data_IF_230578374166
#
_entry.id   IF_230578374166
#
_cell.length_a   1.000
_cell.length_b   1.000
_cell.length_c   1.000
_cell.angle_alpha   90.00
_cell.angle_beta   90.00
_cell.angle_gamma   90.00
#
_symmetry.space_group_name_H-M   'P 1'
#
loop_
_entity.id
_entity.type
_entity.pdbx_description
1 polymer ?
#
# COMPACT_ATOMS: atom_id res chain seq x y z
N UNK A 1 19.99 -17.42 9.17
CA UNK A 1 18.71 -17.89 9.78
C UNK A 1 19.59 -19.20 9.62
N UNK A 2 19.33 -19.68 10.80
CA UNK A 2 20.43 -20.82 10.89
C UNK A 2 19.32 -22.33 11.53
N UNK A 3 17.96 -22.39 11.09
CA UNK A 3 17.43 -23.65 10.78
C UNK A 3 16.14 -22.97 10.25
N UNK A 4 15.71 -24.22 9.72
CA UNK A 4 14.35 -24.35 9.06
C UNK A 4 13.29 -24.15 9.81
N UNK A 5 12.47 -23.21 9.67
CA UNK A 5 11.16 -23.35 10.30
C UNK A 5 10.10 -23.86 10.13
N UNK A 6 9.70 -25.09 10.89
CA UNK A 6 8.28 -25.92 10.75
C UNK A 6 7.18 -25.77 11.59
N UNK A 7 7.17 -24.65 11.91
CA UNK A 7 5.84 -24.60 12.55
C UNK A 7 5.85 -22.89 13.25
N UNK A 8 4.84 -21.90 13.26
CA UNK A 8 4.42 -20.80 14.31
C UNK A 8 3.66 -21.43 15.30
N UNK A 9 3.78 -20.76 16.39
CA UNK A 9 2.85 -20.68 17.23
C UNK A 9 3.30 -19.49 18.06
N UNK A 10 2.06 -18.28 18.00
CA UNK A 10 2.40 -17.14 18.09
C UNK A 10 1.57 -17.12 19.38
N UNK A 11 1.70 -16.11 20.20
CA UNK A 11 0.97 -15.70 21.51
C UNK A 11 -0.06 -15.32 21.58
N UNK A 12 -0.70 -14.94 20.30
CA UNK A 12 -2.11 -15.00 20.02
C UNK A 12 -2.42 -15.42 18.68
N UNK A 13 -3.64 -15.91 18.34
CA UNK A 13 -4.25 -16.71 17.21
C UNK A 13 -3.47 -18.06 16.75
N UNK A 14 -4.00 -18.84 15.87
CA UNK A 14 -3.91 -20.00 15.88
C UNK A 14 -2.26 -20.25 15.61
N UNK A 15 -2.10 -21.87 15.92
CA UNK A 15 -0.76 -22.34 15.34
C UNK A 15 -0.78 -22.68 13.60
N UNK A 16 0.30 -22.38 12.89
CA UNK A 16 0.83 -22.86 11.73
C UNK A 16 1.48 -23.75 11.54
N UNK A 17 0.84 -25.00 10.83
CA UNK A 17 2.03 -25.89 10.62
C UNK A 17 2.35 -26.16 8.57
N UNK A 18 1.09 -25.62 7.96
CA UNK A 18 1.41 -25.46 6.45
C UNK A 18 1.55 -23.88 6.35
N UNK A 19 1.95 -23.91 4.67
CA UNK A 19 1.93 -22.53 3.77
C UNK A 19 2.76 -21.41 4.56
N UNK A 20 3.62 -21.47 5.26
CA UNK A 20 4.49 -21.17 6.26
C UNK A 20 5.59 -19.90 5.55
N UNK A 21 5.57 -20.01 4.36
CA UNK A 21 6.37 -19.41 3.61
C UNK A 21 5.31 -18.00 3.07
N UNK A 22 4.12 -17.89 2.82
CA UNK A 22 2.90 -17.06 3.19
C UNK A 22 3.37 -16.05 3.84
N UNK A 23 3.15 -16.28 5.14
CA UNK A 23 3.44 -15.71 6.58
C UNK A 23 4.23 -15.00 6.79
N UNK A 24 5.72 -15.56 6.33
CA UNK A 24 6.84 -14.86 6.04
C UNK A 24 7.02 -13.99 5.06
N UNK A 25 6.48 -14.43 3.82
CA UNK A 25 6.44 -13.16 3.02
C UNK A 25 5.58 -11.45 3.42
N UNK A 26 4.27 -12.11 3.81
CA UNK A 26 3.50 -11.43 4.94
C UNK A 26 4.58 -9.84 5.54
N UNK A 27 5.06 -10.78 6.84
CA UNK A 27 5.82 -10.14 7.45
C UNK A 27 7.08 -9.32 7.45
N UNK A 28 7.05 -9.94 6.13
CA UNK A 28 8.44 -9.00 6.03
C UNK A 28 7.94 -7.99 4.99
N UNK A 29 7.14 -7.96 4.35
CA UNK A 29 6.31 -7.24 3.65
C UNK A 29 5.59 -5.68 4.63
N UNK A 30 5.12 -6.37 5.31
CA UNK A 30 4.38 -5.46 6.87
C UNK A 30 5.45 -5.03 7.30
N UNK A 31 6.96 -5.14 7.71
CA UNK A 31 7.98 -4.82 8.92
C UNK A 31 8.57 -3.81 7.92
N UNK A 32 8.97 -3.97 6.88
CA UNK A 32 9.46 -2.94 5.79
C UNK A 32 8.37 -2.10 5.35
N UNK A 33 7.43 -1.93 5.40
CA UNK A 33 5.92 -1.02 4.93
C UNK A 33 6.25 -1.24 2.95
N UNK A 34 6.29 -2.39 2.81
CA UNK A 34 6.41 -2.52 1.49
C UNK A 34 4.64 -2.98 1.17
N UNK A 35 3.97 -2.29 0.10
CA UNK A 35 2.74 -2.64 -0.38
C UNK A 35 2.42 -4.29 -0.84
N UNK A 36 1.48 -5.01 -0.34
CA UNK A 36 2.02 -6.43 -0.37
C UNK A 36 1.36 -6.69 -2.47
N UNK A 37 0.35 -5.52 -2.95
CA UNK A 37 -0.35 -5.27 -3.95
C UNK A 37 -0.39 -3.90 -4.78
N UNK A 38 0.40 -3.52 -5.95
CA UNK A 38 -0.16 -2.57 -6.44
C UNK A 38 -1.47 -2.27 -7.22
N UNK A 39 -2.25 -1.32 -6.57
CA UNK A 39 -3.72 -1.68 -6.19
C UNK A 39 -4.10 -0.36 -5.81
N UNK A 40 -5.87 0.27 -5.51
CA UNK A 40 -6.15 1.25 -4.88
C UNK A 40 -7.37 1.06 -3.63
N UNK A 41 -6.97 1.49 -2.80
CA UNK A 41 -8.15 1.43 -1.59
C UNK A 41 -8.74 2.46 -1.88
N UNK A 42 -9.97 3.07 -2.20
CA UNK A 42 -10.76 4.02 -1.60
C UNK A 42 -11.63 3.74 -0.28
N UNK A 43 -11.18 5.07 0.47
CA UNK A 43 -11.88 5.04 1.98
C UNK A 43 -12.98 5.83 1.77
N UNK A 44 -14.45 5.81 2.24
CA UNK A 44 -15.22 7.17 2.09
C UNK A 44 -15.62 6.90 3.45
N UNK A 45 -15.85 8.29 3.91
CA UNK A 45 -17.48 8.50 5.19
C UNK A 45 -17.95 9.32 4.80
N UNK A 46 -19.34 8.79 4.02
CA UNK A 46 -20.17 10.00 3.58
C UNK A 46 -21.51 10.17 4.89
N UNK A 47 -21.99 11.22 4.94
CA UNK A 47 -23.35 11.36 5.37
C UNK A 47 -24.48 10.92 5.70
N UNK A 48 -24.52 11.50 3.94
CA UNK A 48 -25.68 11.40 2.65
C UNK A 48 -25.54 11.08 1.83
N UNK A 49 -24.78 10.02 1.44
CA UNK A 49 -24.02 9.38 0.35
C UNK A 49 -23.44 10.23 -0.85
N UNK A 50 -23.61 11.57 -0.70
CA UNK A 50 -23.17 12.02 -1.91
C UNK A 50 -21.28 11.69 -2.29
N UNK A 51 -20.66 11.83 -1.09
CA UNK A 51 -19.13 11.34 -0.67
C UNK A 51 -19.10 9.60 -0.98
N UNK A 52 -19.76 9.26 -0.92
CA UNK A 52 -20.03 8.00 -1.41
C UNK A 52 -20.22 7.89 -2.32
N UNK A 53 -21.12 8.62 -3.25
CA UNK A 53 -21.29 8.84 -4.70
C UNK A 53 -19.97 8.89 -5.40
N UNK A 54 -19.01 10.07 -5.27
CA UNK A 54 -18.23 10.29 -5.75
C UNK A 54 -16.77 9.32 -5.82
N UNK A 55 -16.80 8.37 -4.45
CA UNK A 55 -16.03 7.59 -4.18
C UNK A 55 -16.40 6.33 -5.35
N UNK A 56 -17.48 5.94 -5.32
CA UNK A 56 -18.17 4.90 -6.39
C UNK A 56 -17.66 5.64 -8.04
N UNK A 57 -17.96 6.70 -8.32
CA UNK A 57 -17.14 7.37 -9.37
C UNK A 57 -16.20 7.26 -9.77
N UNK A 58 -15.12 7.28 -9.10
CA UNK A 58 -13.62 7.66 -8.63
C UNK A 58 -13.42 5.88 -8.94
N UNK A 59 -13.95 5.20 -8.75
CA UNK A 59 -13.94 3.63 -8.65
C UNK A 59 -13.85 3.04 -10.01
N UNK A 60 -15.33 3.40 -10.57
CA UNK A 60 -15.66 3.26 -11.85
C UNK A 60 -14.71 3.47 -13.05
N UNK A 61 -14.32 4.90 -12.99
CA UNK A 61 -13.70 5.39 -13.66
C UNK A 61 -12.23 4.98 -13.55
N UNK A 62 -11.79 4.19 -12.37
CA UNK A 62 -10.29 4.04 -11.79
C UNK A 62 -10.46 2.08 -13.10
N UNK A 63 -11.62 1.99 -13.04
CA UNK A 63 -11.59 0.54 -13.80
C UNK A 63 -12.08 0.38 -15.35
N UNK A 64 -12.37 2.07 -16.20
CA UNK A 64 -12.16 2.15 -17.32
C UNK A 64 -11.35 2.49 -17.68
N UNK A 65 -10.45 3.21 -16.77
CA UNK A 65 -8.79 3.59 -16.88
C UNK A 65 -7.61 2.44 -16.92
N UNK A 66 -8.37 1.04 -16.76
CA UNK A 66 -7.69 0.10 -16.53
C UNK A 66 -7.10 -0.54 -15.66
N UNK A 67 -7.36 0.19 -14.31
CA UNK A 67 -6.81 0.07 -13.10
C UNK A 67 -7.91 -0.86 -12.47
N UNK A 68 -7.31 -2.37 -12.65
CA UNK A 68 -7.55 -3.81 -12.32
C UNK A 68 -8.01 -4.11 -10.95
N UNK A 69 -7.21 -3.45 -9.88
CA UNK A 69 -7.49 -3.57 -8.22
C UNK A 69 -7.54 -2.79 -7.83
N UNK A 70 -9.18 -2.23 -7.67
CA UNK A 70 -9.98 -1.17 -6.79
C UNK A 70 -10.80 -1.58 -5.91
N UNK A 71 -10.45 -1.30 -4.45
CA UNK A 71 -11.62 -1.70 -3.42
C UNK A 71 -11.97 -0.45 -3.07
N UNK A 72 -13.25 -0.23 -3.30
CA UNK A 72 -13.83 0.87 -1.96
C UNK A 72 -14.39 0.34 -0.46
N UNK A 73 -14.50 1.18 0.52
CA UNK A 73 -14.56 0.74 1.23
C UNK A 73 -15.42 1.76 2.17
N UNK A 74 -16.56 2.10 2.92
CA UNK A 74 -17.15 2.08 4.03
C UNK A 74 -16.74 2.28 5.05
N UNK A 75 -16.33 3.62 5.68
CA UNK A 75 -15.66 3.38 7.15
C UNK A 75 -16.48 3.40 8.35
N UNK A 76 -17.57 3.69 8.00
CA UNK A 76 -18.70 3.58 8.92
C UNK A 76 -19.34 2.23 9.35
N UNK A 77 -19.12 1.49 8.02
CA UNK A 77 -19.73 -0.05 8.07
C UNK A 77 -18.58 -1.03 8.38
N UNK A 78 -17.40 -0.60 8.05
CA UNK A 78 -15.93 -1.80 7.62
C UNK A 78 -15.11 -1.32 9.32
N UNK A 79 -15.08 -2.51 9.83
CA UNK A 79 -14.22 -2.38 11.27
C UNK A 79 -12.85 -2.25 11.26
N UNK A 80 -12.22 -1.18 11.53
CA UNK A 80 -10.72 -0.47 11.68
C UNK A 80 -10.00 -1.46 11.32
N UNK A 81 -9.43 -2.67 11.75
CA UNK A 81 -8.85 -3.93 11.59
C UNK A 81 -8.87 -4.69 10.27
N UNK A 82 -10.04 -4.22 9.48
CA UNK A 82 -10.03 -4.86 8.19
C UNK A 82 -9.51 -3.78 7.55
N UNK A 83 -9.43 -2.15 7.77
CA UNK A 83 -9.09 -0.90 6.67
C UNK A 83 -7.73 -1.21 7.06
N UNK A 84 -7.56 -1.38 7.97
CA UNK A 84 -5.63 -1.23 8.65
C UNK A 84 -5.44 -2.34 7.45
N UNK A 85 -5.28 -3.27 7.51
CA UNK A 85 -4.71 -4.67 6.82
C UNK A 85 -5.05 -4.68 4.96
N UNK A 86 -6.18 -3.75 4.90
CA UNK A 86 -6.42 -3.61 3.42
C UNK A 86 -5.44 -2.07 3.10
N UNK A 87 -4.88 -0.89 3.86
CA UNK A 87 -3.91 0.10 4.15
C UNK A 87 -2.71 -0.84 4.11
N UNK A 88 -2.28 -1.82 4.22
CA UNK A 88 -1.02 -2.46 4.41
C UNK A 88 -0.82 -3.13 3.42
N UNK A 89 -2.39 -3.75 2.65
CA UNK A 89 -2.04 -4.45 1.24
C UNK A 89 -1.44 -3.46 -0.15
N UNK A 90 -2.34 -2.17 0.24
CA UNK A 90 -2.31 -1.11 -1.26
C UNK A 90 -1.36 -0.84 -1.32
N UNK A 91 -0.94 -0.32 -2.67
CA UNK A 91 0.13 0.90 -2.80
C UNK A 91 -0.90 2.09 -2.88
N UNK A 92 -1.96 2.20 -3.06
CA UNK A 92 -2.21 3.65 -3.26
C UNK A 92 -3.67 3.51 -1.91
N UNK A 93 -3.95 4.72 -1.46
CA UNK A 93 -5.20 5.08 -0.85
C UNK A 93 -5.76 6.15 -1.17
N UNK A 94 -7.16 6.38 -1.78
CA UNK A 94 -7.92 7.15 -1.75
C UNK A 94 -8.83 7.94 -0.38
N UNK A 95 -8.50 8.69 0.19
CA UNK A 95 -9.57 9.76 1.27
C UNK A 95 -10.87 10.08 0.83
N UNK A 96 -11.96 10.26 0.90
CA UNK A 96 -13.02 10.73 0.58
C UNK A 96 -13.84 10.58 2.14
N UNK A 97 -13.76 12.46 2.14
CA UNK A 97 -14.82 12.54 3.39
C UNK A 97 -15.39 14.08 3.42
N UNK A 98 -16.36 13.82 3.98
CA UNK A 98 -17.25 15.15 4.45
C UNK A 98 -16.69 15.77 5.71
N UNK A 99 -16.42 17.16 5.56
CA UNK A 99 -16.32 18.22 6.76
C UNK A 99 -17.32 17.83 7.75
N UNK A 100 -16.76 17.87 8.47
CA UNK A 100 -18.24 18.05 9.86
C UNK A 100 -17.59 18.53 10.93
N UNK A 101 -18.32 19.56 11.63
CA UNK A 101 -18.07 20.96 12.44
C UNK A 101 -16.36 21.17 12.07
N UNK A 102 -16.47 21.67 10.69
CA UNK A 102 -15.19 22.84 10.61
C UNK A 102 -13.91 21.39 10.47
N UNK A 103 -14.18 19.76 11.04
CA UNK A 103 -13.06 19.55 10.84
C UNK A 103 -13.04 18.02 10.34
N UNK A 104 -12.09 17.01 10.12
CA UNK A 104 -12.28 15.49 9.07
C UNK A 104 -13.34 15.09 9.93
N UNK A 105 -14.51 14.15 9.20
CA UNK A 105 -15.05 13.33 9.79
C UNK A 105 -15.05 11.98 11.14
N UNK A 106 -15.53 12.52 12.27
CA UNK A 106 -14.98 11.42 12.83
C UNK A 106 -14.45 10.16 13.05
N UNK A 107 -15.19 9.62 11.97
CA UNK A 107 -14.67 7.88 11.49
C UNK A 107 -13.41 8.03 10.61
N UNK A 108 -13.30 8.94 9.88
CA UNK A 108 -12.36 8.88 8.77
C UNK A 108 -11.03 9.38 9.66
N UNK A 109 -11.17 10.57 10.57
CA UNK A 109 -10.44 10.91 11.45
C UNK A 109 -9.72 9.55 12.65
N UNK A 110 -10.46 8.70 13.26
CA UNK A 110 -10.54 7.78 13.75
C UNK A 110 -9.57 6.71 13.17
N UNK A 111 -9.97 6.50 11.22
CA UNK A 111 -8.89 5.31 10.68
C UNK A 111 -7.58 6.09 10.53
N UNK A 112 -7.05 7.12 10.12
CA UNK A 112 -6.41 7.78 9.86
C UNK A 112 -5.07 7.80 11.31
N UNK A 113 -5.94 7.92 12.69
CA UNK A 113 -5.42 7.69 13.97
C UNK A 113 -4.58 6.54 13.76
N UNK A 114 -5.58 4.88 13.63
CA UNK A 114 -4.71 3.64 13.62
C UNK A 114 -4.04 3.67 12.26
N UNK A 115 -3.72 4.44 11.23
CA UNK A 115 -2.54 4.88 10.40
C UNK A 115 -1.18 4.91 10.78
N UNK A 116 -1.51 5.89 11.95
CA UNK A 116 -0.05 6.68 12.39
C UNK A 116 0.52 6.12 13.61
N UNK A 117 -0.78 5.32 14.12
CA UNK A 117 -0.30 4.72 15.22
C UNK A 117 0.55 3.42 15.65
N UNK A 118 -0.20 2.67 13.74
CA UNK A 118 0.59 1.69 13.41
C UNK A 118 2.24 2.16 12.70
N UNK A 119 2.26 3.49 12.55
CA UNK A 119 3.64 4.05 11.62
C UNK A 119 3.25 3.65 10.55
N UNK A 120 2.09 3.21 9.43
CA UNK A 120 2.15 2.87 7.73
C UNK A 120 2.93 4.44 7.38
N UNK A 121 3.50 3.73 6.04
CA UNK A 121 4.24 4.26 5.79
C UNK A 121 4.39 3.61 3.95
N UNK A 122 5.49 4.97 3.39
CA UNK A 122 5.43 4.34 1.50
C UNK A 122 4.24 4.11 0.80
N UNK A 123 3.18 4.77 1.16
CA UNK A 123 1.67 5.31 -0.13
C UNK A 123 1.65 6.32 -0.44
N UNK A 124 0.93 6.00 -2.02
CA UNK A 124 0.35 7.39 -2.12
C UNK A 124 -0.93 8.12 -1.90
N UNK A 125 -1.19 8.59 -1.52
CA UNK A 125 -2.63 9.23 -1.17
C UNK A 125 -3.66 10.10 -2.07
N UNK A 126 -4.49 9.81 -2.48
CA UNK A 126 -5.50 10.97 -3.36
C UNK A 126 -6.48 11.06 -2.32
N UNK A 127 -7.25 12.08 -2.44
CA UNK A 127 -8.02 12.81 -1.74
C UNK A 127 -9.77 13.05 -2.58
N UNK A 128 -10.19 13.15 -1.83
CA UNK A 128 -11.55 13.63 -2.38
C UNK A 128 -12.57 14.17 -1.16
N UNK A 129 -12.53 15.63 -1.38
CA UNK A 129 -12.85 16.48 -0.18
C UNK A 129 -14.23 16.99 -0.23
N UNK A 130 -15.45 16.82 0.91
CA UNK A 130 -16.99 17.40 0.60
C UNK A 130 -17.39 18.28 2.10
N UNK A 131 -18.17 18.96 1.52
CA UNK A 131 -18.61 20.37 2.43
C UNK A 131 -19.76 20.85 1.62
N UNK A 132 -20.11 21.60 2.36
CA UNK A 132 -21.67 22.81 2.13
C UNK A 132 -20.93 24.16 2.16
N UNK A 133 -21.14 24.90 3.76
CA UNK A 133 -20.40 25.71 3.85
C UNK A 133 -18.49 25.96 3.71
N UNK A 134 -18.30 25.27 4.35
CA UNK A 134 -16.21 25.26 4.69
C UNK A 134 -16.71 23.94 4.19
N UNK A 135 -15.18 23.70 3.28
CA UNK A 135 -14.89 22.57 2.67
C UNK A 135 -13.46 22.85 3.15
N UNK A 136 -13.38 21.51 4.17
CA UNK A 136 -11.87 21.43 5.21
C UNK A 136 -11.40 20.15 5.08
N UNK A 137 -12.23 19.39 5.13
CA UNK A 137 -12.11 17.45 5.03
C UNK A 137 -10.95 17.37 4.23
N UNK A 138 -10.33 18.19 3.32
CA UNK A 138 -9.29 17.71 2.60
C UNK A 138 -8.02 18.37 2.88
N UNK A 139 -8.20 19.41 2.98
CA UNK A 139 -6.81 20.19 3.76
C UNK A 139 -6.02 19.57 4.65
N UNK A 140 -7.22 19.51 5.58
CA UNK A 140 -6.97 18.37 7.39
C UNK A 140 -6.37 17.11 7.03
N UNK A 141 -7.07 16.43 6.11
CA UNK A 141 -6.51 15.34 5.63
C UNK A 141 -5.10 15.23 5.25
N UNK A 142 -4.69 15.96 4.21
CA UNK A 142 -3.19 16.23 3.73
C UNK A 142 -2.23 16.68 5.35
N UNK A 143 -2.65 17.30 5.96
CA UNK A 143 -1.68 18.10 6.74
C UNK A 143 -1.75 16.81 7.83
N UNK A 144 -2.76 16.22 8.00
CA UNK A 144 -2.56 14.51 9.20
C UNK A 144 -1.97 13.78 8.43
N UNK A 145 -1.20 13.35 7.27
CA UNK A 145 -0.80 12.81 6.38
C UNK A 145 0.36 13.12 6.81
N UNK A 146 1.04 14.41 6.18
CA UNK A 146 2.22 15.30 6.01
C UNK A 146 3.19 15.07 8.03
N UNK A 147 2.15 15.45 8.96
CA UNK A 147 2.70 15.21 10.15
C UNK A 147 2.80 14.17 10.69
N UNK A 148 2.17 13.17 10.24
CA UNK A 148 1.69 12.03 11.02
C UNK A 148 2.79 10.75 10.43
N UNK A 149 2.88 10.58 9.17
CA UNK A 149 3.10 9.67 8.46
C UNK A 149 4.17 9.60 6.78
N UNK A 150 5.10 9.05 7.69
CA UNK A 150 6.71 9.27 6.93
C UNK A 150 6.50 8.57 5.51
N UNK A 151 7.68 8.94 4.59
CA UNK A 151 7.72 8.41 3.51
C UNK A 151 6.31 8.34 2.73
N UNK A 152 5.04 8.95 2.66
CA UNK A 152 3.80 9.24 2.30
C UNK A 152 3.93 9.91 0.83
N UNK A 153 3.41 9.77 -0.21
CA UNK A 153 2.85 11.00 -1.16
C UNK A 153 1.83 11.63 -1.58
N UNK A 154 1.27 12.51 -1.62
CA UNK A 154 -0.16 13.08 -2.11
C UNK A 154 -0.03 13.33 -3.41
N UNK A 155 -1.04 13.11 -4.14
CA UNK A 155 -1.57 13.73 -5.33
C UNK A 155 -1.93 14.78 -5.27
N UNK A 156 -1.06 15.58 -6.11
CA UNK A 156 -1.29 17.40 -6.02
C UNK A 156 -2.96 17.19 -6.72
N UNK A 157 -3.42 16.20 -7.99
CA UNK A 157 -5.14 16.03 -7.85
C UNK A 157 -5.88 15.76 -6.80
N UNK A 158 -6.75 16.93 -6.93
CA UNK A 158 -7.93 16.32 -5.27
C UNK A 158 -9.35 16.71 -6.64
N UNK A 159 -10.21 15.98 -5.72
CA UNK A 159 -11.85 16.40 -6.09
C UNK A 159 -12.36 17.13 -5.06
N UNK A 160 -13.14 17.92 -5.04
CA UNK A 160 -13.62 19.04 -4.36
C UNK A 160 -14.95 19.11 -4.88
N UNK A 161 -15.74 18.96 -3.76
CA UNK A 161 -17.34 18.68 -3.74
C UNK A 161 -18.33 19.64 -2.99
N UNK A 162 -18.87 20.57 -3.63
CA UNK A 162 -19.89 21.13 -2.54
C UNK A 162 -21.57 20.45 -2.62
N UNK A 163 -21.45 19.45 -1.40
CA UNK A 163 -22.57 19.13 -1.00
C UNK A 163 -22.51 17.57 -2.40
N UNK A 164 -22.75 17.92 -3.01
CA UNK A 164 -22.90 16.83 -4.05
C UNK A 164 -22.44 17.11 -5.55
N UNK A 165 -21.57 15.91 -5.99
CA UNK A 165 -20.88 15.65 -7.02
C UNK A 165 -21.89 16.33 -8.57
N UNK A 166 -21.29 16.96 -9.51
CA UNK A 166 -22.16 17.55 -10.88
C UNK A 166 -21.08 17.55 -11.23
N UNK A 167 -21.94 18.10 -12.88
CA UNK A 167 -21.14 18.00 -14.03
C UNK A 167 -19.97 18.70 -14.06
N UNK A 168 -19.78 19.49 -13.19
CA UNK A 168 -19.00 20.62 -12.99
C UNK A 168 -17.24 19.70 -12.17
N UNK A 169 -17.49 19.09 -11.40
CA UNK A 169 -16.56 18.08 -10.96
C UNK A 169 -15.70 16.89 -12.11
N UNK A 170 -16.62 16.82 -13.38
CA UNK A 170 -16.16 15.98 -14.02
C UNK A 170 -14.55 16.29 -14.38
N UNK A 171 -13.86 17.63 -14.80
CA UNK A 171 -12.73 17.90 -14.72
C UNK A 171 -11.68 16.79 -13.15
N UNK A 172 -12.09 17.60 -12.36
CA UNK A 172 -11.57 17.36 -11.39
C UNK A 172 -10.99 15.51 -10.72
N UNK A 173 -12.39 14.96 -11.21
CA UNK A 173 -12.49 13.68 -10.89
C UNK A 173 -11.39 12.64 -12.61
N UNK A 174 -11.77 13.59 -13.66
CA UNK A 174 -10.68 13.28 -14.58
C UNK A 174 -9.07 13.31 -13.73
N UNK A 175 -8.77 14.78 -13.28
CA UNK A 175 -7.58 15.03 -12.99
C UNK A 175 -6.95 14.03 -11.96
N UNK A 176 -7.95 13.54 -11.04
CA UNK A 176 -7.85 12.74 -9.83
C UNK A 176 -7.19 11.35 -10.63
N UNK A 177 -8.15 10.96 -11.06
CA UNK A 177 -8.07 9.59 -11.76
C UNK A 177 -6.67 9.58 -12.88
N UNK A 178 -6.82 10.55 -13.52
CA UNK A 178 -5.42 10.47 -14.45
C UNK A 178 -3.78 10.16 -13.45
N UNK A 179 -3.85 11.05 -12.55
CA UNK A 179 -2.77 11.24 -11.29
C UNK A 179 -2.84 9.94 -10.65
N UNK A 180 -4.04 9.44 -10.08
CA UNK A 180 -3.76 7.89 -9.33
C UNK A 180 -2.94 6.77 -10.88
N UNK A 181 -3.90 6.80 -12.14
CA UNK A 181 -3.29 5.87 -12.85
C UNK A 181 -2.32 5.85 -13.49
N UNK A 182 -1.44 7.02 -13.23
CA UNK A 182 0.10 7.26 -13.87
C UNK A 182 0.75 7.11 -12.48
N UNK A 183 0.91 6.96 -11.11
CA UNK A 183 1.31 6.38 -10.05
C UNK A 183 1.10 4.92 -10.27
N UNK A 184 -0.13 4.71 -10.79
CA UNK A 184 -0.05 3.13 -10.46
C UNK A 184 0.88 2.52 -11.32
N UNK A 185 1.13 2.63 -12.86
CA UNK A 185 1.95 2.54 -13.40
C UNK A 185 3.53 2.67 -13.19
N UNK A 186 4.00 3.84 -12.54
CA UNK A 186 4.68 4.22 -11.99
C UNK A 186 5.17 2.86 -11.07
N UNK A 187 4.72 2.53 -9.80
CA UNK A 187 4.88 1.72 -8.57
C UNK A 187 5.14 0.41 -9.40
N UNK A 188 3.78 -0.09 -10.45
CA UNK A 188 4.29 -0.85 -11.30
C UNK A 188 5.61 -1.68 -11.39
N UNK A 189 6.07 -0.52 -11.76
CA UNK A 189 7.53 -0.33 -12.69
C UNK A 189 8.54 -0.83 -11.06
N UNK A 190 8.05 -0.28 -10.41
CA UNK A 190 8.97 -0.37 -9.16
C UNK A 190 8.69 -1.81 -8.06
N UNK A 191 7.36 -1.87 -8.83
CA UNK A 191 7.19 -3.35 -7.72
C UNK A 191 8.09 -4.52 -8.87
N UNK A 192 7.41 -4.41 -10.19
CA UNK A 192 8.42 -5.27 -10.73
C UNK A 192 9.58 -5.82 -10.22
N UNK A 193 10.51 -4.65 -10.27
CA UNK A 193 11.96 -4.54 -9.95
C UNK A 193 12.47 -5.12 -8.51
N UNK A 194 11.79 -4.44 -7.32
CA UNK A 194 11.62 -5.01 -6.28
C UNK A 194 11.49 -6.89 -6.16
N UNK A 195 10.71 -7.64 -7.06
CA UNK A 195 10.68 -8.57 -7.51
C UNK A 195 12.06 -9.64 -7.42
N UNK A 196 12.08 -9.02 -8.44
CA UNK A 196 13.75 -9.43 -9.70
C UNK A 196 14.51 -9.03 -8.15
N UNK A 197 14.80 -8.09 -7.85
CA UNK A 197 16.27 -8.05 -6.77
C UNK A 197 15.72 -8.67 -5.64
N UNK A 198 14.75 -8.99 -5.08
CA UNK A 198 14.40 -10.28 -4.04
C UNK A 198 14.78 -11.67 -4.47
N UNK A 199 14.56 -12.01 -5.44
CA UNK A 199 14.88 -13.14 -5.97
C UNK A 199 16.29 -13.28 -6.51
N UNK A 200 16.85 -12.21 -6.65
CA UNK A 200 18.64 -12.49 -7.36
C UNK A 200 19.28 -12.44 -5.53
N UNK A 201 18.39 -11.59 -4.19
CA UNK A 201 19.11 -11.81 -3.32
C UNK A 201 18.90 -13.20 -2.87
N UNK A 202 17.93 -13.59 -3.18
CA UNK A 202 17.51 -15.40 -2.58
C UNK A 202 18.52 -16.33 -2.91
N UNK A 203 18.74 -16.30 -4.13
CA UNK A 203 19.65 -16.97 -5.09
C UNK A 203 20.59 -17.09 -4.41
N UNK A 204 21.34 -15.60 -4.17
CA UNK A 204 22.64 -15.54 -3.62
C UNK A 204 23.14 -15.89 -2.04
N UNK A 205 21.87 -15.47 -1.89
CA UNK A 205 21.91 -16.43 -0.04
C UNK A 205 21.97 -17.87 -0.07
N UNK A 206 20.91 -18.69 -1.17
CA UNK A 206 21.37 -19.89 -1.48
C UNK A 206 22.18 -20.28 -1.33
N UNK A 207 23.04 -19.57 -2.77
CA UNK A 207 24.68 -20.34 -3.22
C UNK A 207 25.53 -20.40 -1.94
N UNK A 208 25.27 -18.59 -1.27
CA UNK A 208 26.40 -18.89 0.11
C UNK A 208 25.79 -19.57 1.04
N UNK A 209 25.21 -20.72 1.27
CA UNK A 209 24.54 -21.49 2.04
C UNK A 209 24.65 -22.39 1.54
N UNK A 210 24.61 -23.23 -0.11
CA UNK A 210 25.30 -24.02 -0.58
C UNK A 210 27.02 -23.77 -0.01
N UNK A 211 27.15 -22.77 -0.63
CA UNK A 211 28.69 -23.02 -0.17
C UNK A 211 29.62 -23.40 1.22
N UNK A 212 28.61 -23.04 2.02
CA UNK A 212 29.02 -23.28 3.50
C UNK A 212 28.91 -24.53 3.94
N UNK A 213 28.27 -25.04 3.19
CA UNK A 213 27.98 -26.86 3.33
C UNK A 213 29.25 -27.90 2.75
N UNK A 214 29.90 -26.93 1.55
CA UNK A 214 31.06 -27.59 1.07
C UNK A 214 32.17 -28.36 2.35
N UNK A 215 33.17 -29.39 2.05
CA UNK A 215 34.47 -29.14 2.29
C UNK A 215 35.14 -28.62 2.16
N UNK A 216 36.13 -28.24 3.49
CA UNK A 216 37.40 -27.15 2.63
C UNK A 216 38.59 -27.39 1.90
N UNK A 217 38.12 -28.75 1.12
CA UNK A 217 38.58 -28.76 0.06
C UNK A 217 37.96 -28.79 -1.55
N UNK A 218 36.63 -29.04 -1.43
CA UNK A 218 35.78 -28.50 -2.35
C UNK A 218 35.61 -27.12 -2.28
N UNK A 219 35.87 -26.47 -1.29
CA UNK A 219 35.88 -24.50 -1.51
C UNK A 219 36.85 -24.07 -2.23
N UNK A 220 37.84 -24.93 -1.73
CA UNK A 220 39.54 -24.32 -2.50
C UNK A 220 39.03 -24.36 -3.86
N UNK A 221 38.50 -25.72 -4.73
CA UNK A 221 38.60 -26.35 -5.61
C UNK A 221 37.56 -25.34 -6.50
N UNK A 222 36.73 -25.11 -5.89
CA UNK A 222 35.90 -23.93 -6.65
C UNK A 222 35.99 -22.44 -6.52
N UNK A 223 37.14 -22.24 -5.58
CA UNK A 223 37.73 -20.71 -5.73
C UNK A 223 38.85 -21.17 -6.74
N UNK A 224 39.34 -21.92 -6.86
CA UNK A 224 40.60 -22.06 -7.69
C UNK A 224 40.02 -21.50 -9.45
N UNK A 225 38.76 -22.49 -9.40
CA UNK A 225 37.94 -22.28 -11.05
C UNK A 225 37.64 -20.85 -11.30
N UNK A 226 36.76 -20.46 -9.88
CA UNK A 226 36.28 -19.39 -10.15
C UNK A 226 37.59 -18.11 -10.53
N UNK A 227 38.96 -18.04 -10.05
CA UNK A 227 39.82 -17.41 -10.41
C UNK A 227 40.49 -17.48 -11.71
N UNK A 228 40.46 -18.83 -12.43
CA UNK A 228 40.76 -18.91 -13.69
C UNK A 228 40.28 -18.59 -14.88
N UNK A 229 38.58 -18.69 -14.14
CA UNK A 229 37.34 -18.06 -15.03
C UNK A 229 37.75 -16.58 -15.35
N UNK A 230 38.09 -15.80 -14.03
CA UNK A 230 38.08 -13.86 -14.08
C UNK A 230 39.73 -14.16 -14.80
N UNK A 231 40.62 -14.45 -14.75
CA UNK A 231 41.69 -14.52 -15.85
C UNK A 231 41.59 -15.07 -17.07
N UNK A 232 40.50 -15.83 -17.62
CA UNK A 232 40.22 -15.64 -18.61
C UNK A 232 41.07 -17.16 -19.53
N UNK A 233 41.95 -17.87 -18.41
CA UNK A 233 42.77 -19.27 -18.50
C UNK A 233 41.22 -20.21 -18.64
#
# INVERSE_FOLDING_TARGET
>A
KTAPIKMFCPLHGPVWRTNLGYYLDKHDKWSRYIPEENGVMIVYASMYGNTESAAQALAAQLCEKGVTNVRVYDVSKTHVSYLVAEAFKYSHIVLASVTYNLNIYPVMEDFLHHLKVLNLSKRVFGIIENGSWAIKSGSLMEQYIDENLKDCKILNARMTINSSANRSNASELDALSDAIVKSVAIEEKAFEQRVIDDAAFAEEEARKAAFKKLSAKERMALMREKHRQEKGE
#
